data_IF_525703494046
#
_entry.id   IF_525703494046
#
_cell.length_a   1.000
_cell.length_b   1.000
_cell.length_c   1.000
_cell.angle_alpha   90.00
_cell.angle_beta   90.00
_cell.angle_gamma   90.00
#
_symmetry.space_group_name_H-M   'P 1'
#
loop_
_entity.id
_entity.type
_entity.pdbx_description
1 polymer ?
#
# COMPACT_ATOMS: atom_id res chain seq x y z
N UNK A 1 -24.94 -7.34 0.63
CA UNK A 1 -25.71 -5.99 -0.22
C UNK A 1 -25.62 -4.67 0.63
N UNK A 2 -26.23 -5.22 2.12
CA UNK A 2 -26.59 -4.51 3.12
C UNK A 2 -25.02 -3.24 3.29
N UNK A 3 -23.94 -4.28 3.72
CA UNK A 3 -22.67 -3.53 3.72
C UNK A 3 -22.11 -2.41 3.07
N UNK A 4 -22.38 -2.63 1.63
CA UNK A 4 -22.40 -2.23 0.27
C UNK A 4 -23.14 -0.59 0.63
N UNK A 5 -24.81 -0.57 1.08
CA UNK A 5 -25.52 0.17 1.15
C UNK A 5 -24.93 0.64 2.73
N UNK A 6 -24.37 0.73 4.21
CA UNK A 6 -23.80 1.51 4.56
C UNK A 6 -22.58 2.42 4.56
N UNK A 7 -21.69 1.15 3.80
CA UNK A 7 -20.63 2.03 3.10
C UNK A 7 -21.23 3.22 2.54
N UNK A 8 -22.47 3.18 1.50
CA UNK A 8 -22.80 4.04 0.27
C UNK A 8 -23.07 5.40 1.02
N UNK A 9 -23.33 5.60 2.47
CA UNK A 9 -24.30 6.10 3.17
C UNK A 9 -23.20 6.84 3.72
N UNK A 10 -22.03 6.55 4.57
CA UNK A 10 -21.20 7.10 4.87
C UNK A 10 -20.28 7.87 3.70
N UNK A 11 -20.21 7.35 2.49
CA UNK A 11 -19.28 8.24 1.69
C UNK A 11 -20.40 9.35 1.30
N UNK A 12 -21.93 9.21 1.33
CA UNK A 12 -22.46 10.34 0.58
C UNK A 12 -22.35 11.53 1.47
N UNK A 13 -22.50 10.85 3.19
CA UNK A 13 -22.58 11.63 4.02
C UNK A 13 -21.12 12.64 4.07
N UNK A 14 -19.90 11.83 3.78
CA UNK A 14 -18.75 12.45 3.54
C UNK A 14 -18.34 13.45 2.51
N UNK A 15 -18.73 12.94 1.43
CA UNK A 15 -18.99 14.08 -0.48
C UNK A 15 -19.31 14.81 0.09
N UNK A 16 -20.90 15.11 0.88
CA UNK A 16 -21.55 16.28 0.50
C UNK A 16 -21.07 17.37 1.24
N UNK A 17 -20.39 17.18 2.37
CA UNK A 17 -19.97 18.44 3.08
C UNK A 17 -19.40 19.37 2.15
N UNK A 18 -19.65 20.56 2.22
CA UNK A 18 -19.49 21.55 1.55
C UNK A 18 -17.85 22.23 1.24
N UNK A 19 -17.04 21.43 1.92
CA UNK A 19 -15.75 21.76 2.10
C UNK A 19 -15.02 20.68 1.41
N UNK A 20 -15.57 19.56 0.92
CA UNK A 20 -14.88 18.74 0.80
C UNK A 20 -14.18 18.66 -1.07
N UNK A 21 -15.26 19.41 -1.97
CA UNK A 21 -14.81 19.18 -3.10
C UNK A 21 -14.08 20.11 -3.26
N UNK A 22 -13.61 21.50 -2.85
CA UNK A 22 -12.51 22.42 -2.03
C UNK A 22 -11.14 21.43 -1.96
N UNK A 23 -11.60 20.93 -0.77
CA UNK A 23 -10.34 20.39 -0.16
C UNK A 23 -9.50 19.37 -1.26
N UNK A 24 -10.32 18.50 -1.43
CA UNK A 24 -9.74 17.28 -2.92
C UNK A 24 -9.33 17.68 -3.49
N UNK A 25 -9.91 18.81 -4.60
CA UNK A 25 -9.36 19.48 -5.45
C UNK A 25 -7.84 20.20 -5.01
N UNK A 26 -7.84 21.13 -3.94
CA UNK A 26 -6.54 21.20 -3.37
C UNK A 26 -5.30 20.54 -2.89
N UNK A 27 -5.80 19.29 -2.54
CA UNK A 27 -4.96 18.27 -1.85
C UNK A 27 -4.17 17.52 -3.52
N UNK A 28 -5.73 17.10 -4.17
CA UNK A 28 -4.84 16.58 -5.26
C UNK A 28 -3.63 17.05 -6.10
N UNK A 29 -4.17 18.61 -6.12
CA UNK A 29 -2.82 19.40 -7.25
C UNK A 29 -1.49 19.32 -6.15
N UNK A 30 -1.27 19.56 -5.15
CA UNK A 30 -0.22 19.48 -3.93
C UNK A 30 0.09 18.45 -3.88
N UNK A 31 -0.42 17.23 -3.66
CA UNK A 31 0.21 15.70 -4.16
C UNK A 31 0.35 15.92 -5.01
N UNK A 32 -0.15 15.43 -6.13
CA UNK A 32 0.61 15.26 -7.85
C UNK A 32 1.65 16.47 -8.07
N UNK A 33 1.64 17.49 -7.57
CA UNK A 33 2.77 18.66 -7.69
C UNK A 33 3.95 18.44 -6.71
N UNK A 34 3.76 17.90 -5.77
CA UNK A 34 4.86 17.02 -4.71
C UNK A 34 5.51 15.66 -5.39
N UNK A 35 4.72 15.21 -5.81
CA UNK A 35 5.62 13.42 -6.71
C UNK A 35 6.16 14.11 -7.92
N UNK A 36 5.85 14.79 -8.65
CA UNK A 36 6.62 15.60 -10.04
C UNK A 36 7.25 16.04 -9.21
N UNK A 37 7.58 17.06 -8.27
CA UNK A 37 8.81 17.39 -7.82
C UNK A 37 9.91 16.66 -7.26
N UNK A 38 9.35 15.32 -6.48
CA UNK A 38 10.36 14.57 -6.08
C UNK A 38 11.21 13.47 -7.15
N UNK A 39 10.49 13.27 -8.36
CA UNK A 39 10.61 12.98 -9.76
C UNK A 39 11.66 13.71 -10.12
N UNK A 40 11.58 14.94 -10.12
CA UNK A 40 12.85 16.03 -10.69
C UNK A 40 13.86 15.81 -9.86
N UNK A 41 13.72 15.56 -8.23
CA UNK A 41 14.77 15.23 -7.41
C UNK A 41 15.68 13.77 -7.65
N UNK A 42 14.58 13.17 -7.71
CA UNK A 42 15.69 11.95 -8.12
C UNK A 42 16.21 11.81 -9.46
N UNK A 43 15.66 12.19 -10.43
CA UNK A 43 16.14 12.38 -12.08
C UNK A 43 17.58 13.19 -11.96
N UNK A 44 17.49 14.37 -11.55
CA UNK A 44 18.38 15.15 -11.03
C UNK A 44 19.84 14.77 -10.47
N UNK A 45 19.52 13.66 -9.37
CA UNK A 45 20.61 13.05 -8.32
C UNK A 45 20.97 12.15 -8.82
N UNK A 46 20.30 11.24 -9.58
CA UNK A 46 20.92 10.28 -11.16
C UNK A 46 22.17 10.87 -11.69
N UNK A 47 21.88 12.25 -12.37
CA UNK A 47 23.15 13.06 -13.08
C UNK A 47 23.52 13.51 -12.25
N UNK A 48 23.93 13.34 -11.22
CA UNK A 48 25.11 14.25 -10.13
C UNK A 48 26.60 13.35 -10.79
N UNK A 49 27.18 13.98 -10.73
CA UNK A 49 28.69 13.55 -10.78
C UNK A 49 28.88 13.16 -9.38
N UNK A 50 29.99 12.20 -9.64
CA UNK A 50 30.11 11.33 -8.91
C UNK A 50 31.83 11.95 -8.66
N UNK A 51 31.60 12.00 -6.96
CA UNK A 51 32.87 12.19 -6.40
C UNK A 51 33.49 11.15 -6.06
N UNK A 52 35.01 11.17 -6.82
CA UNK A 52 35.81 9.65 -6.41
C UNK A 52 36.21 10.16 -5.26
N UNK A 53 35.98 8.71 -4.65
CA UNK A 53 36.45 8.54 -3.24
C UNK A 53 38.09 7.86 -3.49
N UNK A 54 38.95 8.36 -2.39
CA UNK A 54 40.06 8.04 -2.37
C UNK A 54 39.82 6.54 -1.61
N UNK A 55 40.74 5.52 -2.13
CA UNK A 55 40.44 4.06 -1.65
C UNK A 55 41.95 3.93 -2.44
N UNK A 56 42.91 3.10 -1.46
CA UNK A 56 43.80 1.99 -1.77
C UNK A 56 43.58 0.65 -1.12
N UNK A 57 43.67 0.16 -2.52
CA UNK A 57 42.95 -0.77 -3.21
C UNK A 57 44.18 -1.92 -2.50
N UNK A 58 45.85 -1.67 -2.18
CA UNK A 58 46.28 -2.80 -2.06
C UNK A 58 47.30 -2.66 -0.51
N UNK A 59 46.18 -1.56 0.45
CA UNK A 59 46.72 -1.73 1.78
C UNK A 59 45.19 -2.20 2.63
N UNK A 60 45.10 -3.35 2.85
CA UNK A 60 44.35 -4.31 3.51
C UNK A 60 43.84 -3.61 4.65
N UNK A 61 45.03 -3.06 5.71
CA UNK A 61 45.01 -2.41 6.55
C UNK A 61 44.72 -1.04 7.37
N UNK A 62 44.17 -0.58 6.16
CA UNK A 62 43.31 0.76 6.35
C UNK A 62 42.02 0.51 6.35
N UNK A 63 41.33 1.21 7.68
CA UNK A 63 39.98 2.17 8.23
C UNK A 63 40.01 3.38 7.63
N UNK A 64 38.92 3.83 6.92
CA UNK A 64 38.62 4.93 6.47
C UNK A 64 37.55 5.16 7.24
N UNK A 65 37.28 6.66 7.72
CA UNK A 65 36.33 7.37 8.41
C UNK A 65 36.14 8.32 7.87
N UNK A 66 34.99 8.59 7.22
CA UNK A 66 34.37 9.42 6.16
C UNK A 66 33.16 10.38 7.22
N UNK A 67 33.73 11.71 6.82
CA UNK A 67 32.42 12.05 8.03
C UNK A 67 32.12 13.24 6.93
N UNK A 68 31.14 13.37 7.12
CA UNK A 68 30.09 14.92 6.45
C UNK A 68 29.91 15.71 6.93
N UNK A 69 30.27 16.79 6.95
CA UNK A 69 29.94 18.16 8.30
C UNK A 69 29.53 19.13 7.55
N UNK A 70 28.80 20.06 8.54
CA UNK A 70 27.83 21.21 8.15
C UNK A 70 28.20 22.35 9.08
N UNK A 71 29.33 23.35 8.66
CA UNK A 71 30.07 23.76 9.80
C UNK A 71 30.60 23.19 11.14
N UNK A 72 29.98 22.90 12.43
CA UNK A 72 30.54 22.41 13.71
C UNK A 72 29.68 21.33 13.42
N UNK A 73 28.22 21.04 13.11
CA UNK A 73 27.62 19.47 12.59
C UNK A 73 28.11 18.83 12.05
N UNK A 74 28.11 17.60 12.88
CA UNK A 74 29.23 16.10 11.89
C UNK A 74 27.08 15.48 11.27
N UNK A 75 26.90 15.84 10.34
CA UNK A 75 25.85 15.26 9.66
C UNK A 75 25.15 13.89 9.13
N UNK A 76 27.10 12.95 8.70
CA UNK A 76 26.86 11.37 8.72
C UNK A 76 28.32 10.98 9.10
N UNK A 77 28.57 9.84 9.54
CA UNK A 77 29.81 9.52 9.72
C UNK A 77 29.22 8.03 9.44
N UNK A 78 30.54 7.39 8.18
CA UNK A 78 30.79 6.12 7.74
C UNK A 78 32.47 5.51 7.87
N UNK A 79 32.04 4.43 8.18
CA UNK A 79 33.44 3.38 8.23
C UNK A 79 33.51 3.10 7.19
N UNK A 80 35.21 2.46 6.37
CA UNK A 80 34.98 2.09 5.22
C UNK A 80 36.38 1.19 5.24
N UNK A 81 35.86 0.03 4.94
CA UNK A 81 37.66 -0.90 4.82
C UNK A 81 37.46 -2.45 3.69
N UNK A 82 38.45 -2.89 3.28
CA UNK A 82 38.53 -3.62 2.24
C UNK A 82 38.05 -5.63 3.21
N UNK A 83 38.06 -4.93 4.48
CA UNK A 83 38.41 -6.36 5.49
C UNK A 83 37.11 -6.01 6.26
N UNK A 84 36.42 -7.23 6.39
CA UNK A 84 34.86 -6.74 7.46
C UNK A 84 35.36 -6.36 8.86
N UNK A 85 36.10 -7.31 9.53
CA UNK A 85 36.53 -7.32 10.71
C UNK A 85 37.04 -5.74 11.50
N UNK A 86 37.72 -5.12 10.45
CA UNK A 86 38.26 -4.00 10.99
C UNK A 86 37.12 -2.98 11.49
N UNK A 87 35.68 -3.31 10.69
CA UNK A 87 34.55 -2.29 11.42
C UNK A 87 33.93 -2.49 12.06
N UNK A 88 34.08 -3.39 12.89
CA UNK A 88 33.71 -3.94 14.17
C UNK A 88 34.49 -3.76 15.59
N UNK A 89 36.01 -3.63 15.30
CA UNK A 89 36.85 -3.05 16.39
C UNK A 89 36.77 -1.93 17.12
N UNK A 90 37.32 -1.57 17.61
CA UNK A 90 37.09 -0.66 19.03
C UNK A 90 38.57 0.25 18.70
N UNK A 91 38.54 1.08 18.36
CA UNK A 91 39.61 2.85 18.10
C UNK A 91 40.72 2.12 18.85
N UNK A 92 40.63 1.68 19.96
CA UNK A 92 41.95 1.08 20.93
C UNK A 92 42.39 0.06 20.42
N UNK A 93 42.02 -0.96 20.23
CA UNK A 93 42.17 -2.35 19.26
C UNK A 93 43.14 -2.36 18.61
N UNK A 94 42.32 -1.31 17.55
CA UNK A 94 43.15 -0.72 15.96
C UNK A 94 44.51 -0.22 16.13
N UNK A 95 44.48 0.83 17.07
CA UNK A 95 45.75 1.69 17.82
C UNK A 95 47.02 0.67 18.33
N UNK A 96 46.49 -0.47 19.44
CA UNK A 96 47.47 -1.15 19.63
C UNK A 96 48.25 -2.24 18.79
N UNK A 97 47.36 -2.35 17.51
CA UNK A 97 47.76 -3.32 16.75
C UNK A 97 48.79 -2.47 15.36
N UNK A 98 48.56 -1.55 15.81
CA UNK A 98 48.98 -0.48 14.83
C UNK A 98 48.29 -0.78 13.21
N UNK A 99 47.25 -0.49 13.09
CA UNK A 99 46.00 -0.24 12.16
C UNK A 99 46.24 1.07 11.65
N UNK A 100 46.30 1.72 10.63
CA UNK A 100 46.09 3.04 10.19
C UNK A 100 44.64 3.94 9.98
N UNK A 101 44.10 4.89 10.54
CA UNK A 101 42.82 5.04 10.34
C UNK A 101 43.19 6.36 9.48
N UNK A 102 42.80 6.07 8.53
CA UNK A 102 42.65 7.87 8.02
C UNK A 102 41.24 8.43 7.66
N UNK A 103 41.40 9.74 8.11
CA UNK A 103 39.89 10.41 8.41
C UNK A 103 39.71 10.95 7.18
N UNK A 104 38.76 11.41 6.68
CA UNK A 104 38.47 12.05 5.55
C UNK A 104 37.21 12.71 6.14
N UNK A 105 37.25 14.27 5.73
CA UNK A 105 36.32 15.09 6.17
C UNK A 105 35.86 16.02 4.75
N UNK A 106 34.50 15.44 4.67
CA UNK A 106 34.32 16.16 3.35
C UNK A 106 32.92 17.74 3.60
N UNK A 107 32.88 18.67 3.69
CA UNK A 107 32.42 19.98 3.62
C UNK A 107 30.66 19.89 2.96
N UNK A 108 29.24 19.60 3.40
CA UNK A 108 28.02 19.02 2.95
C UNK A 108 27.85 19.87 1.35
N UNK A 109 28.38 21.25 1.65
CA UNK A 109 28.26 21.85 0.65
C UNK A 109 28.70 21.69 -0.93
N UNK A 110 30.38 20.96 -0.51
CA UNK A 110 30.99 20.65 -1.60
C UNK A 110 30.72 19.04 -2.43
N UNK A 111 29.42 18.60 -1.90
CA UNK A 111 28.78 17.62 -2.36
C UNK A 111 27.58 18.03 -3.45
N UNK A 112 27.43 18.94 -4.01
CA UNK A 112 26.86 19.55 -5.01
C UNK A 112 27.35 20.44 -5.67
N UNK A 113 27.33 20.85 -6.98
CA UNK A 113 27.34 21.65 -7.48
C UNK A 113 26.18 23.03 -7.69
N UNK A 114 25.80 23.18 -7.49
CA UNK A 114 24.17 23.90 -7.23
C UNK A 114 24.36 24.08 -5.54
N UNK A 115 23.55 25.74 -4.92
CA UNK A 115 23.06 25.48 -4.25
C UNK A 115 21.84 25.30 -3.89
N UNK A 116 20.96 25.35 -5.36
CA UNK A 116 19.53 24.38 -5.15
C UNK A 116 20.00 23.15 -5.47
N UNK A 117 20.70 22.46 -5.96
CA UNK A 117 20.63 20.88 -5.45
C UNK A 117 20.99 20.34 -4.07
N UNK A 118 21.85 21.53 -3.19
CA UNK A 118 21.91 21.35 -2.07
C UNK A 118 20.47 21.74 -1.19
N UNK A 119 20.00 22.35 -1.86
CA UNK A 119 18.37 22.33 -1.00
C UNK A 119 17.96 21.87 -1.47
N UNK A 120 17.66 21.09 -2.24
CA UNK A 120 16.73 20.00 -2.48
C UNK A 120 16.87 18.52 -1.79
N UNK A 121 18.73 18.78 -1.70
CA UNK A 121 18.94 17.45 -1.00
C UNK A 121 18.76 16.87 0.25
N UNK A 122 18.44 18.50 1.42
CA UNK A 122 18.02 18.50 2.69
C UNK A 122 17.53 17.44 2.85
N UNK A 123 16.19 17.16 2.72
CA UNK A 123 15.16 16.10 2.28
C UNK A 123 15.82 14.70 1.70
N UNK A 124 17.13 14.08 1.75
CA UNK A 124 17.64 13.10 1.20
C UNK A 124 18.18 12.51 2.23
N UNK A 125 18.66 11.03 2.33
CA UNK A 125 19.59 10.03 2.95
C UNK A 125 20.64 10.27 2.57
N UNK A 126 21.59 11.32 3.10
CA UNK A 126 23.04 11.40 3.02
C UNK A 126 23.83 9.78 2.16
N UNK A 127 23.54 8.67 3.72
CA UNK A 127 23.94 7.66 3.33
C UNK A 127 23.95 7.20 1.72
N UNK A 128 22.77 7.23 1.22
CA UNK A 128 23.00 6.69 -0.34
C UNK A 128 23.56 7.50 -1.41
N UNK A 129 23.64 8.72 -0.99
CA UNK A 129 24.75 9.58 -1.70
C UNK A 129 26.46 9.09 -1.47
N UNK A 130 26.69 8.37 -0.14
CA UNK A 130 27.71 8.28 -0.10
C UNK A 130 27.62 6.71 -0.72
N UNK A 131 26.40 6.00 -0.37
CA UNK A 131 27.09 4.33 -1.05
C UNK A 131 27.41 4.69 -2.46
N UNK A 132 26.72 5.53 -3.37
CA UNK A 132 26.74 5.73 -4.62
C UNK A 132 28.52 6.18 -5.49
N UNK A 133 28.32 6.92 -4.06
CA UNK A 133 29.80 7.38 -4.63
C UNK A 133 30.84 6.13 -4.46
N UNK A 134 31.10 5.71 -3.40
CA UNK A 134 31.33 4.42 -2.89
C UNK A 134 31.71 3.15 -4.22
N UNK A 135 30.33 3.05 -4.41
CA UNK A 135 29.68 2.30 -5.34
C UNK A 135 30.83 2.13 -7.20
N UNK A 136 30.62 3.19 -7.57
CA UNK A 136 30.77 3.47 -8.83
C UNK A 136 32.57 4.43 -8.09
N UNK A 137 33.48 4.82 -7.48
CA UNK A 137 34.54 5.26 -7.49
C UNK A 137 35.53 3.54 -7.17
N UNK A 138 34.95 2.62 -6.42
CA UNK A 138 36.00 1.57 -6.20
C UNK A 138 35.57 0.38 -6.53
N UNK A 139 36.57 0.07 -7.63
CA UNK A 139 36.78 -1.57 -8.13
C UNK A 139 36.70 -2.69 -7.17
N UNK A 140 36.44 -2.98 -6.03
CA UNK A 140 36.80 -4.07 -5.33
C UNK A 140 36.04 -4.04 -4.24
N UNK A 141 36.14 -5.11 -3.47
CA UNK A 141 35.63 -5.27 -2.37
C UNK A 141 36.01 -4.85 -1.26
N UNK A 142 34.78 -4.30 -1.08
CA UNK A 142 34.41 -3.02 -0.03
C UNK A 142 33.51 -3.61 1.11
N UNK A 143 33.86 -2.79 2.42
CA UNK A 143 32.36 -3.28 3.69
C UNK A 143 32.48 -1.59 3.69
N UNK A 144 31.41 -1.38 4.05
CA UNK A 144 30.69 -0.07 4.66
C UNK A 144 30.41 -0.17 6.05
N UNK A 145 30.20 0.52 7.01
CA UNK A 145 29.39 0.61 7.73
C UNK A 145 29.24 2.04 8.13
N UNK A 146 27.48 2.25 8.37
CA UNK A 146 27.30 3.45 9.07
C UNK A 146 27.41 3.37 10.47
N UNK A 147 28.05 4.56 11.44
CA UNK A 147 28.48 4.21 12.36
C UNK A 147 26.67 5.07 13.73
N UNK A 148 26.50 5.69 12.64
CA UNK A 148 25.11 6.03 13.51
C UNK A 148 24.20 4.40 13.44
N UNK A 149 23.83 3.97 12.50
CA UNK A 149 22.77 2.61 12.22
C UNK A 149 23.00 1.89 12.27
N UNK A 150 24.28 0.99 12.57
CA UNK A 150 25.31 0.26 12.34
C UNK A 150 25.13 -0.70 11.27
N UNK A 151 24.13 -0.22 10.38
CA UNK A 151 23.89 -0.90 9.34
C UNK A 151 25.51 -0.88 8.35
N UNK A 152 25.97 -2.09 7.50
CA UNK A 152 26.68 -3.00 7.02
C UNK A 152 26.41 -2.91 5.70
N UNK A 153 27.24 -2.68 4.46
CA UNK A 153 27.15 -2.57 3.26
C UNK A 153 28.37 -3.25 2.63
N UNK A 154 27.76 -4.22 1.55
CA UNK A 154 29.07 -4.66 1.28
C UNK A 154 29.15 -4.54 -0.65
N UNK A 155 30.09 -4.69 -0.84
CA UNK A 155 30.28 -4.77 -2.50
C UNK A 155 31.54 -5.67 -3.07
N UNK A 156 30.64 -6.45 -3.97
CA UNK A 156 31.79 -7.37 -4.68
C UNK A 156 32.43 -6.97 -5.59
N UNK A 157 33.73 -6.93 -6.41
CA UNK A 157 34.24 -6.41 -7.22
C UNK A 157 33.82 -7.18 -8.31
N UNK A 158 32.90 -6.24 -9.49
CA UNK A 158 31.94 -6.68 -10.68
C UNK A 158 30.83 -7.47 -10.03
N UNK A 159 29.73 -6.15 -10.11
CA UNK A 159 28.63 -7.14 -10.38
C UNK A 159 28.39 -7.37 -11.89
N UNK A 160 28.65 -8.28 -12.61
CA UNK A 160 28.83 -8.39 -13.87
C UNK A 160 27.59 -8.24 -14.46
N UNK A 161 27.92 -7.41 -15.77
CA UNK A 161 26.58 -6.73 -16.59
C UNK A 161 26.42 -8.22 -17.29
N UNK A 162 25.41 -8.86 -17.35
CA UNK A 162 24.94 -10.04 -18.15
C UNK A 162 25.69 -9.60 -19.67
N UNK A 163 26.81 -10.20 -19.54
CA UNK A 163 27.24 -9.66 -21.44
C UNK A 163 26.33 -10.66 -22.68
N UNK A 164 25.87 -11.39 -22.09
CA UNK A 164 24.72 -12.25 -23.24
C UNK A 164 22.95 -11.35 -23.14
N UNK A 165 22.73 -10.48 -23.90
CA UNK A 165 21.13 -9.98 -24.36
C UNK A 165 20.25 -10.89 -23.89
N UNK A 166 20.52 -12.19 -24.54
CA UNK A 166 19.32 -13.34 -24.05
C UNK A 166 19.11 -13.38 -22.32
N UNK A 167 20.22 -13.61 -21.71
CA UNK A 167 20.34 -13.58 -20.51
C UNK A 167 19.81 -12.39 -19.57
N UNK A 168 20.03 -10.70 -20.20
CA UNK A 168 19.62 -9.85 -19.78
C UNK A 168 18.20 -9.72 -19.76
N UNK A 169 17.34 -10.48 -21.12
CA UNK A 169 16.16 -10.15 -21.03
C UNK A 169 15.24 -11.22 -20.27
N UNK A 170 16.07 -11.96 -20.41
CA UNK A 170 15.58 -13.67 -19.64
C UNK A 170 15.20 -12.95 -18.01
N UNK A 171 16.12 -12.38 -17.62
CA UNK A 171 16.46 -11.86 -16.06
C UNK A 171 15.00 -10.79 -15.88
N UNK A 172 15.12 -10.27 -17.18
CA UNK A 172 13.92 -8.81 -16.97
C UNK A 172 12.55 -9.48 -16.56
N UNK A 173 12.33 -10.47 -17.79
CA UNK A 173 11.02 -10.93 -17.87
C UNK A 173 10.55 -11.88 -16.96
N UNK A 174 11.88 -12.09 -15.75
CA UNK A 174 11.60 -12.92 -14.42
C UNK A 174 11.29 -11.99 -13.39
N UNK A 175 11.86 -11.11 -13.62
CA UNK A 175 11.88 -9.68 -12.61
C UNK A 175 9.99 -8.96 -12.69
N UNK A 176 9.94 -8.98 -13.66
CA UNK A 176 8.60 -8.56 -14.04
C UNK A 176 7.55 -9.41 -13.65
N UNK A 177 7.33 -10.94 -13.76
CA UNK A 177 6.53 -11.58 -13.38
C UNK A 177 6.74 -12.16 -11.79
N UNK A 178 8.15 -11.34 -11.26
CA UNK A 178 8.27 -12.23 -9.57
C UNK A 178 7.40 -10.90 -9.25
N UNK A 179 7.24 -9.74 -9.84
CA UNK A 179 6.60 -8.46 -9.42
C UNK A 179 5.24 -8.50 -9.64
N UNK A 180 4.82 -8.88 -10.62
CA UNK A 180 3.45 -9.74 -11.19
C UNK A 180 3.01 -9.91 -9.69
N UNK A 181 3.84 -11.78 -9.91
CA UNK A 181 3.04 -12.62 -8.50
C UNK A 181 2.95 -11.99 -7.41
N UNK A 182 4.45 -11.19 -7.15
CA UNK A 182 4.22 -9.88 -5.42
C UNK A 182 3.36 -9.63 -5.14
N UNK A 183 3.08 -8.38 -6.33
CA UNK A 183 1.71 -7.87 -6.18
C UNK A 183 -0.01 -8.19 -6.43
N UNK A 184 0.06 -9.29 -7.61
CA UNK A 184 -0.97 -9.73 -7.09
C UNK A 184 -1.62 -10.34 -5.37
N UNK A 185 -0.32 -11.49 -5.21
CA UNK A 185 -0.62 -12.21 -4.09
C UNK A 185 -0.55 -11.25 -2.98
N UNK A 186 0.24 -9.82 -2.59
CA UNK A 186 -0.15 -8.50 -1.89
C UNK A 186 -1.38 -7.98 -1.53
N UNK A 187 -1.76 -7.64 -3.03
CA UNK A 187 -3.06 -6.68 -3.13
C UNK A 187 -4.20 -8.02 -2.87
N UNK A 188 -4.48 -9.25 -3.03
CA UNK A 188 -5.20 -10.48 -3.21
C UNK A 188 -5.68 -10.27 -1.67
N UNK A 189 -4.47 -10.72 -0.63
CA UNK A 189 -4.47 -10.83 0.94
C UNK A 189 -4.84 -9.99 1.38
N UNK A 190 -4.22 -8.59 0.80
CA UNK A 190 -4.71 -7.09 1.47
C UNK A 190 -6.46 -6.89 1.30
N UNK A 191 -6.69 -7.11 0.20
CA UNK A 191 -8.26 -6.85 -0.25
C UNK A 191 -9.15 -7.96 0.69
N UNK A 192 -8.60 -9.37 0.90
CA UNK A 192 -9.06 -10.60 2.23
C UNK A 192 -8.97 -10.07 3.16
N UNK A 193 -7.99 -9.37 3.85
CA UNK A 193 -8.06 -9.30 4.83
C UNK A 193 -8.90 -7.91 5.47
N UNK A 194 -9.24 -6.80 4.47
CA UNK A 194 -9.22 -5.94 4.61
C UNK A 194 -11.24 -6.11 4.87
N UNK A 195 -11.45 -7.18 3.34
CA UNK A 195 -13.01 -7.09 3.88
C UNK A 195 -13.63 -7.74 4.82
N UNK A 196 -12.57 -9.06 5.17
CA UNK A 196 -13.07 -9.35 6.63
C UNK A 196 -12.90 -9.33 7.92
N UNK A 197 -12.06 -8.35 7.70
CA UNK A 197 -12.33 -7.62 9.14
C UNK A 197 -13.23 -6.27 8.74
N UNK A 198 -13.69 -5.78 8.01
CA UNK A 198 -15.06 -4.83 8.11
C UNK A 198 -16.32 -5.83 8.08
N UNK A 199 -16.36 -6.76 7.80
CA UNK A 199 -17.19 -8.54 8.06
C UNK A 199 -17.42 -8.19 9.49
N UNK A 200 -16.53 -8.67 9.99
CA UNK A 200 -15.88 -8.91 11.42
C UNK A 200 -16.35 -7.75 12.71
N UNK A 201 -16.05 -6.80 11.86
CA UNK A 201 -15.85 -5.69 12.73
C UNK A 201 -17.51 -5.25 14.17
N UNK A 202 -18.63 -5.61 13.65
CA UNK A 202 -19.57 -5.19 14.14
C UNK A 202 -19.41 -7.03 15.74
N UNK A 203 -18.40 -7.62 15.57
CA UNK A 203 -18.07 -8.53 16.67
C UNK A 203 -17.32 -7.87 17.71
N UNK A 204 -16.49 -7.39 17.36
CA UNK A 204 -15.83 -6.26 18.34
C UNK A 204 -16.71 -4.70 18.90
N UNK A 205 -17.25 -4.55 18.54
CA UNK A 205 -18.59 -3.76 18.69
C UNK A 205 -19.70 -4.49 20.13
N UNK A 206 -20.21 -6.30 19.55
CA UNK A 206 -20.78 -6.24 20.82
C UNK A 206 -20.14 -6.46 21.40
N UNK A 207 -18.92 -7.27 21.61
CA UNK A 207 -17.63 -7.45 22.71
C UNK A 207 -17.69 -5.96 23.51
N UNK A 208 -17.48 -4.96 22.82
CA UNK A 208 -17.75 -3.69 23.95
C UNK A 208 -19.09 -2.94 24.52
N UNK A 209 -20.25 -3.62 23.52
CA UNK A 209 -21.74 -3.62 24.18
C UNK A 209 -21.46 -4.15 25.59
N UNK A 210 -21.28 -5.58 25.48
CA UNK A 210 -21.51 -6.82 26.60
C UNK A 210 -20.46 -6.58 27.48
N UNK A 211 -19.12 -5.79 27.74
CA UNK A 211 -18.68 -5.24 28.07
C UNK A 211 -19.09 -4.14 28.92
N UNK A 212 -19.91 -3.07 28.69
CA UNK A 212 -20.29 -1.68 28.90
C UNK A 212 -21.49 -2.45 29.77
N UNK A 213 -22.44 -3.65 29.37
CA UNK A 213 -23.80 -4.00 29.68
C UNK A 213 -23.41 -4.54 31.01
N UNK A 214 -21.99 -4.87 31.36
CA UNK A 214 -21.50 -5.83 32.93
C UNK A 214 -21.32 -4.04 33.56
N UNK A 215 -20.86 -3.38 33.00
CA UNK A 215 -20.16 -1.80 33.79
C UNK A 215 -21.72 -1.36 34.31
N UNK A 216 -22.86 -1.90 34.09
CA UNK A 216 -24.12 -1.50 34.06
C UNK A 216 -24.59 -0.35 33.31
N UNK A 217 -24.26 -0.09 32.37
CA UNK A 217 -24.67 0.67 30.89
C UNK A 217 -25.63 -0.31 30.66
N UNK A 218 -27.24 0.26 30.64
CA UNK A 218 -28.16 -0.90 30.13
C UNK A 218 -28.60 -0.38 28.76
N UNK A 219 -28.38 0.62 28.43
CA UNK A 219 -29.42 1.50 27.32
C UNK A 219 -29.02 1.23 26.19
N UNK A 220 -28.13 0.29 25.47
CA UNK A 220 -27.50 0.39 24.48
C UNK A 220 -28.23 -0.85 23.52
N UNK A 221 -29.51 -0.33 22.68
CA UNK A 221 -30.32 -1.38 22.27
C UNK A 221 -29.65 -2.17 21.40
N UNK A 222 -29.77 -3.53 21.12
CA UNK A 222 -29.22 -4.49 20.55
C UNK A 222 -29.95 -4.58 19.23
N UNK A 223 -31.35 -3.84 19.04
CA UNK A 223 -31.89 -3.38 18.08
C UNK A 223 -31.53 -2.64 17.16
N UNK A 224 -30.73 -1.59 17.75
CA UNK A 224 -29.92 -1.01 16.76
C UNK A 224 -28.79 -1.58 16.28
N UNK A 225 -28.17 -2.71 17.09
CA UNK A 225 -26.57 -3.01 15.81
C UNK A 225 -27.65 -4.42 15.08
N UNK A 226 -29.03 -5.21 15.53
CA UNK A 226 -29.17 -6.33 14.36
C UNK A 226 -30.08 -4.74 13.14
N UNK A 227 -30.20 -3.51 12.98
CA UNK A 227 -30.11 -2.77 12.06
C UNK A 227 -28.93 -2.08 11.37
N UNK A 228 -27.75 -1.68 11.43
CA UNK A 228 -26.95 -1.54 11.48
C UNK A 228 -25.94 -2.66 11.22
N UNK A 229 -26.02 -3.54 11.75
CA UNK A 229 -25.41 -4.58 10.51
C UNK A 229 -26.18 -6.01 10.63
N UNK A 230 -27.37 -6.33 9.41
CA UNK A 230 -28.30 -7.03 9.18
C UNK A 230 -27.45 -8.64 8.91
N UNK A 231 -26.38 -8.41 8.77
CA UNK A 231 -25.72 -9.66 8.41
C UNK A 231 -25.04 -10.31 10.25
N UNK A 232 -25.17 -9.43 10.81
CA UNK A 232 -24.78 -10.59 12.02
C UNK A 232 -26.16 -10.26 13.24
N UNK A 233 -26.60 -9.07 13.35
CA UNK A 233 -28.03 -9.33 13.96
C UNK A 233 -29.34 -9.89 13.58
N UNK A 234 -29.28 -10.18 12.23
CA UNK A 234 -29.94 -11.12 11.59
C UNK A 234 -29.87 -12.99 12.94
N UNK A 235 -28.84 -13.12 12.84
CA UNK A 235 -28.06 -14.46 13.37
C UNK A 235 -27.91 -14.25 15.02
N UNK A 236 -27.91 -12.86 15.73
CA UNK A 236 -28.02 -12.88 17.13
C UNK A 236 -29.60 -12.87 17.20
N UNK A 237 -30.29 -12.39 16.46
CA UNK A 237 -32.24 -12.49 16.80
C UNK A 237 -32.81 -13.99 16.89
N UNK A 238 -32.39 -14.36 15.78
CA UNK A 238 -32.40 -16.17 16.04
C UNK A 238 -32.37 -16.76 17.38
N UNK A 239 -30.65 -16.23 17.43
CA UNK A 239 -29.61 -17.28 18.67
C UNK A 239 -30.67 -16.98 19.89
N UNK A 240 -31.03 -15.53 20.03
CA UNK A 240 -32.04 -14.64 21.49
C UNK A 240 -33.23 -15.61 21.23
N UNK A 241 -33.80 -15.76 19.74
CA UNK A 241 -35.13 -16.26 19.82
C UNK A 241 -35.18 -17.69 20.40
N UNK A 242 -34.06 -18.39 20.11
CA UNK A 242 -33.43 -19.53 20.45
C UNK A 242 -33.12 -20.11 21.57
N UNK A 243 -32.66 -19.05 22.25
CA UNK A 243 -32.02 -18.88 23.55
C UNK A 243 -30.97 -19.95 23.71
N UNK A 244 -30.10 -19.74 22.69
CA UNK A 244 -28.90 -20.46 22.35
C UNK A 244 -27.58 -19.20 22.48
N UNK A 245 -26.53 -19.80 23.30
CA UNK A 245 -25.63 -18.86 23.38
C UNK A 245 -24.89 -17.93 22.33
N UNK A 246 -24.60 -17.12 22.53
CA UNK A 246 -23.66 -16.19 21.53
C UNK A 246 -22.68 -16.30 21.52
N UNK A 247 -21.90 -16.83 22.72
CA UNK A 247 -20.45 -16.80 23.02
C UNK A 247 -19.70 -17.83 21.66
N UNK A 248 -20.41 -18.82 20.81
CA UNK A 248 -20.14 -19.43 19.52
C UNK A 248 -19.89 -18.60 18.65
N UNK A 249 -20.91 -17.66 18.36
CA UNK A 249 -21.10 -16.52 17.22
C UNK A 249 -19.52 -16.00 17.64
N UNK A 250 -19.12 -15.14 18.26
CA UNK A 250 -18.13 -14.45 18.59
C UNK A 250 -16.95 -15.01 18.51
N UNK A 251 -16.95 -16.36 18.96
CA UNK A 251 -15.53 -16.64 19.04
C UNK A 251 -15.36 -17.22 17.66
N UNK A 252 -16.34 -17.75 16.37
CA UNK A 252 -16.41 -18.40 15.70
C UNK A 252 -15.64 -16.87 14.53
N UNK A 253 -16.55 -15.63 14.60
CA UNK A 253 -16.16 -14.55 13.97
C UNK A 253 -14.43 -13.65 14.68
N UNK A 254 -14.30 -14.40 16.26
CA UNK A 254 -12.97 -13.67 16.79
C UNK A 254 -11.73 -14.52 15.83
N UNK A 255 -11.97 -15.91 15.82
CA UNK A 255 -11.21 -16.88 15.25
C UNK A 255 -10.61 -17.05 13.76
N UNK A 256 -11.76 -16.23 12.86
CA UNK A 256 -11.58 -16.02 11.60
C UNK A 256 -10.62 -14.69 11.13
N UNK A 257 -11.10 -13.70 12.45
CA UNK A 257 -9.77 -12.43 12.31
C UNK A 257 -8.80 -12.97 12.49
N UNK A 258 -8.71 -13.47 13.67
CA UNK A 258 -6.82 -13.96 14.27
C UNK A 258 -6.38 -15.08 12.69
N UNK A 259 -6.64 -16.08 12.14
CA UNK A 259 -6.69 -16.83 11.13
C UNK A 259 -6.08 -15.97 9.93
N UNK A 260 -6.87 -15.19 9.78
CA UNK A 260 -6.80 -14.11 8.48
C UNK A 260 -5.44 -13.08 8.57
N UNK A 261 -5.85 -13.15 9.77
CA UNK A 261 -4.33 -11.86 10.55
C UNK A 261 -3.17 -12.59 10.06
N UNK A 262 -2.51 -13.85 10.54
CA UNK A 262 -1.72 -14.91 9.88
C UNK A 262 -1.65 -14.62 8.90
N UNK A 263 -2.74 -15.47 8.00
CA UNK A 263 -2.30 -15.34 6.50
C UNK A 263 -2.20 -14.08 5.36
N UNK A 264 -2.27 -12.75 6.33
CA UNK A 264 -1.86 -11.68 5.83
C UNK A 264 -0.20 -10.91 6.67
N UNK A 265 -0.16 -11.85 7.31
CA UNK A 265 1.41 -11.71 7.75
C UNK A 265 2.52 -12.45 7.35
N UNK A 266 1.68 -13.77 7.00
CA UNK A 266 2.73 -14.86 5.93
C UNK A 266 2.97 -14.26 4.71
N UNK A 267 2.22 -13.40 4.33
CA UNK A 267 1.96 -12.61 2.87
C UNK A 267 2.78 -12.06 2.86
N UNK A 268 2.38 -10.72 3.83
CA UNK A 268 3.65 -9.59 4.42
C UNK A 268 5.35 -10.22 3.78
N UNK A 269 5.53 -11.94 4.37
CA UNK A 269 6.50 -11.79 4.53
C UNK A 269 7.41 -12.78 3.15
N UNK A 270 6.02 -13.07 2.49
CA UNK A 270 6.18 -13.56 1.66
C UNK A 270 6.31 -12.81 0.01
N UNK A 271 5.39 -11.62 0.53
CA UNK A 271 5.17 -10.74 -0.56
C UNK A 271 6.83 -9.81 -0.77
N UNK A 272 7.20 -9.77 0.88
CA UNK A 272 8.28 -8.98 1.25
C UNK A 272 9.55 -9.80 0.75
N UNK A 273 9.71 -10.91 0.59
CA UNK A 273 11.23 -11.97 0.01
C UNK A 273 10.90 -11.77 -1.82
N UNK A 274 9.41 -11.87 -2.30
CA UNK A 274 9.33 -11.87 -3.81
C UNK A 274 9.44 -10.54 -3.86
N UNK A 275 9.04 -9.11 -3.49
CA UNK A 275 9.14 -8.10 -3.99
C UNK A 275 10.29 -7.29 -3.81
N UNK A 276 11.05 -7.57 -3.09
CA UNK A 276 12.52 -6.49 -2.63
C UNK A 276 13.47 -7.57 -2.42
N UNK A 277 14.47 -6.90 -2.45
CA UNK A 277 15.91 -7.60 -2.64
C UNK A 277 16.38 -7.21 -1.37
N UNK A 278 17.21 -8.25 -1.02
CA UNK A 278 17.97 -8.60 0.72
C UNK A 278 18.50 -7.29 0.82
N UNK A 279 19.03 -6.31 -0.11
CA UNK A 279 19.46 -4.86 0.43
C UNK A 279 18.47 -3.48 0.69
N UNK A 280 17.33 -3.75 0.96
CA UNK A 280 16.14 -2.90 0.97
C UNK A 280 16.21 -2.13 2.26
N UNK A 281 16.33 -0.54 2.66
CA UNK A 281 16.12 -0.08 4.11
C UNK A 281 15.09 -0.41 4.80
N UNK A 282 15.12 -0.76 5.92
CA UNK A 282 14.49 -0.94 7.19
C UNK A 282 13.53 0.09 6.99
N UNK A 283 11.76 -0.89 7.08
CA UNK A 283 10.70 -0.16 7.35
C UNK A 283 10.20 0.05 5.92
N UNK A 284 10.97 0.10 4.59
CA UNK A 284 10.06 0.39 3.31
C UNK A 284 9.10 -0.54 2.77
N UNK A 285 9.39 -1.40 3.21
CA UNK A 285 8.77 -2.88 2.98
C UNK A 285 7.50 -2.99 3.92
N UNK A 286 7.32 -2.53 5.34
CA UNK A 286 6.07 -2.47 5.53
C UNK A 286 5.20 -1.36 5.60
N UNK A 287 6.28 0.46 5.28
CA UNK A 287 5.92 1.03 4.52
C UNK A 287 4.60 0.77 2.92
N UNK A 288 5.22 0.12 1.94
CA UNK A 288 4.60 -0.19 1.05
C UNK A 288 3.65 -1.04 0.88
N UNK A 289 3.52 -1.89 2.05
CA UNK A 289 2.27 -2.84 2.35
C UNK A 289 1.40 -1.89 2.80
N UNK A 290 1.63 -0.88 3.53
CA UNK A 290 0.59 0.10 4.28
C UNK A 290 -0.08 1.03 3.47
N UNK A 291 0.72 1.43 2.29
CA UNK A 291 0.12 2.07 1.63
C UNK A 291 -0.79 0.89 0.38
N UNK A 292 -0.55 -0.51 0.41
CA UNK A 292 -1.58 -1.24 -0.50
C UNK A 292 -2.90 -1.03 0.06
N UNK A 293 -2.39 -1.68 1.34
CA UNK A 293 -3.92 -1.59 2.58
C UNK A 293 -4.34 -0.33 2.75
N UNK A 294 -4.11 0.68 2.92
CA UNK A 294 -4.56 2.41 3.26
C UNK A 294 -5.75 2.26 1.44
N UNK A 295 -4.76 2.15 0.76
CA UNK A 295 -5.65 2.52 -0.95
C UNK A 295 -6.67 1.31 -1.20
N UNK A 296 -6.12 0.40 -0.62
CA UNK A 296 -7.58 -0.68 -0.78
C UNK A 296 -8.36 -0.54 0.31
N UNK A 297 -8.59 -0.22 1.76
CA UNK A 297 -9.53 0.23 2.27
C UNK A 297 -10.28 1.94 1.63
N UNK A 298 -9.56 2.62 1.38
CA UNK A 298 -9.62 3.73 1.06
C UNK A 298 -10.88 3.34 -0.51
N UNK A 299 -10.46 2.74 -1.40
CA UNK A 299 -10.84 2.66 -2.76
C UNK A 299 -12.61 1.41 -2.40
N UNK A 300 -12.32 0.71 -1.15
CA UNK A 300 -13.82 -0.06 -0.61
C UNK A 300 -14.37 1.14 -0.23
N UNK A 301 -13.91 1.99 0.23
CA UNK A 301 -15.00 3.46 1.06
C UNK A 301 -15.51 4.28 0.03
N UNK A 302 -14.87 4.95 -1.17
CA UNK A 302 -14.52 6.02 -1.69
C UNK A 302 -15.49 5.53 -2.79
N UNK A 303 -14.66 4.85 -3.90
CA UNK A 303 -15.31 4.66 -5.09
C UNK A 303 -16.18 3.69 -5.22
N UNK A 304 -17.04 4.11 -5.83
CA UNK A 304 -18.39 3.81 -6.51
C UNK A 304 -18.63 3.96 -8.01
N UNK A 305 -18.24 5.04 -8.68
CA UNK A 305 -18.34 5.08 -10.23
C UNK A 305 -17.38 4.27 -10.97
N UNK A 306 -18.00 3.92 -12.06
CA UNK A 306 -17.86 3.32 -13.36
C UNK A 306 -16.60 3.74 -13.92
N UNK A 307 -16.09 4.85 -13.94
CA UNK A 307 -14.86 4.97 -13.94
C UNK A 307 -13.89 5.43 -13.31
N UNK A 308 -14.28 5.50 -11.96
CA UNK A 308 -12.94 5.73 -10.62
C UNK A 308 -12.75 4.10 -10.86
N UNK A 309 -13.71 3.22 -10.69
CA UNK A 309 -13.52 1.66 -10.22
C UNK A 309 -12.43 0.63 -11.46
N UNK A 310 -12.86 1.15 -12.28
CA UNK A 310 -12.32 1.02 -13.69
C UNK A 310 -10.45 1.03 -13.66
N UNK A 311 -10.21 3.01 -13.75
CA UNK A 311 -8.97 3.87 -14.01
C UNK A 311 -8.36 3.61 -13.02
N UNK A 312 -8.65 3.60 -11.59
CA UNK A 312 -7.94 4.06 -10.31
C UNK A 312 -7.03 3.01 -10.10
N UNK A 313 -7.58 1.72 -10.01
CA UNK A 313 -6.87 0.67 -9.71
C UNK A 313 -5.88 0.33 -10.62
N UNK A 314 -5.48 0.73 -12.28
CA UNK A 314 -5.03 0.52 -12.95
C UNK A 314 -3.56 1.38 -13.32
N UNK A 315 -3.87 2.85 -12.88
CA UNK A 315 -3.13 4.03 -12.36
C UNK A 315 -2.17 3.42 -11.05
N UNK A 316 -2.95 2.61 -9.97
CA UNK A 316 -2.32 2.90 -8.77
C UNK A 316 -1.00 1.88 -9.22
N UNK A 317 -1.79 0.71 -9.69
CA UNK A 317 -0.95 -0.65 -10.19
C UNK A 317 0.25 -0.16 -11.10
N UNK A 318 0.35 0.76 -11.87
CA UNK A 318 1.19 1.52 -12.35
C UNK A 318 2.75 2.08 -12.09
N UNK A 319 2.05 3.29 -10.69
CA UNK A 319 2.35 3.46 -10.30
C UNK A 319 3.45 1.99 -9.14
N UNK A 320 2.64 1.24 -8.42
CA UNK A 320 3.46 0.22 -7.61
C UNK A 320 4.86 -0.56 -8.81
N UNK A 321 4.34 -1.08 -9.96
CA UNK A 321 5.13 -1.20 -11.11
C UNK A 321 6.10 -0.44 -11.25
N UNK A 322 6.14 0.65 -11.21
CA UNK A 322 7.42 1.97 -11.55
C UNK A 322 8.12 2.16 -10.27
N UNK A 323 7.70 2.04 -8.65
CA UNK A 323 7.98 1.65 -7.63
C UNK A 323 8.87 0.52 -7.79
N UNK A 324 8.66 -0.61 -8.08
CA UNK A 324 9.26 -2.20 -7.08
C UNK A 324 10.41 -2.18 -8.72
N UNK A 325 10.09 -1.96 -10.23
CA UNK A 325 11.46 -2.00 -10.91
C UNK A 325 12.45 -1.07 -10.66
N UNK A 326 12.08 0.26 -10.11
CA UNK A 326 12.76 0.73 -9.96
C UNK A 326 13.68 0.26 -8.21
N UNK A 327 13.29 -0.05 -7.47
CA UNK A 327 13.94 -0.64 -6.09
C UNK A 327 14.59 -1.66 -6.67
N UNK A 328 14.10 -2.76 -7.49
CA UNK A 328 14.65 -3.61 -8.10
C UNK A 328 16.07 -3.75 -8.67
N UNK A 329 15.79 -2.52 -9.78
CA UNK A 329 16.84 -2.43 -10.81
C UNK A 329 18.00 -1.44 -10.44
N UNK A 330 17.66 -0.81 -9.26
CA UNK A 330 18.62 -0.39 -8.55
C UNK A 330 19.60 -0.91 -7.35
N UNK A 331 20.32 -0.98 -6.93
CA UNK A 331 21.17 -1.65 -5.62
C UNK A 331 20.95 -0.56 -4.58
N UNK A 332 21.51 0.61 -4.64
CA UNK A 332 21.38 1.61 -3.64
C UNK A 332 21.04 3.28 -4.13
N UNK A 333 19.46 2.71 -4.11
CA UNK A 333 18.64 4.18 -4.81
C UNK A 333 17.87 4.70 -3.96
N UNK A 334 17.38 6.31 -4.60
CA UNK A 334 16.82 7.08 -3.50
C UNK A 334 15.69 6.24 -2.91
N UNK A 335 15.52 5.18 -2.14
CA UNK A 335 14.02 4.53 -2.08
C UNK A 335 13.13 4.78 -0.97
N UNK A 336 13.69 6.08 0.29
CA UNK A 336 12.58 6.47 1.00
C UNK A 336 11.99 7.66 0.08
N UNK A 337 12.53 8.57 -1.15
CA UNK A 337 12.33 9.39 -1.69
C UNK A 337 11.11 8.86 -2.30
N UNK A 338 11.47 7.82 -3.35
CA UNK A 338 10.67 6.97 -3.84
C UNK A 338 9.43 6.74 -3.70
N UNK A 339 9.27 6.17 -2.57
CA UNK A 339 8.31 5.69 -1.66
C UNK A 339 7.62 6.96 -1.48
N UNK A 340 8.15 7.79 -0.75
CA UNK A 340 7.24 9.35 -0.61
C UNK A 340 6.44 9.59 -2.28
N UNK A 341 7.14 10.01 -3.08
CA UNK A 341 6.60 9.50 -4.33
C UNK A 341 5.32 8.98 -4.83
N UNK A 342 5.90 8.01 -4.48
CA UNK A 342 4.76 6.77 -5.15
C UNK A 342 3.24 7.12 -3.68
N UNK A 343 3.65 7.33 -2.88
CA UNK A 343 2.85 7.82 -1.86
C UNK A 343 1.49 9.01 -2.31
N UNK A 344 2.34 9.78 -2.84
CA UNK A 344 1.69 11.14 -3.57
C UNK A 344 1.16 10.85 -4.74
N UNK A 345 1.72 10.29 -5.54
CA UNK A 345 1.14 9.79 -6.48
C UNK A 345 -0.04 8.92 -6.13
N UNK A 346 -0.04 7.86 -5.45
CA UNK A 346 -1.34 7.24 -5.46
C UNK A 346 -2.39 8.31 -4.63
N UNK A 347 -2.00 8.95 -3.88
CA UNK A 347 -2.97 9.68 -2.92
C UNK A 347 -3.82 10.86 -3.44
N UNK A 348 -2.87 11.59 -4.43
CA UNK A 348 -2.96 12.42 -5.51
C UNK A 348 -3.78 12.33 -6.37
N UNK A 349 -4.13 11.02 -7.49
CA UNK A 349 -4.83 10.77 -7.96
C UNK A 349 -5.96 10.04 -7.30
N UNK A 350 -5.73 9.30 -6.11
CA UNK A 350 -7.59 9.06 -5.14
C UNK A 350 -7.73 9.83 -5.53
N UNK A 351 -7.49 11.02 -4.67
CA UNK A 351 -8.19 12.62 -4.77
C UNK A 351 -8.55 13.98 -5.67
N UNK A 352 -7.61 12.98 -7.20
CA UNK A 352 -8.07 13.69 -8.09
C UNK A 352 -9.42 12.92 -8.36
N UNK A 353 -9.53 11.39 -8.54
CA UNK A 353 -10.39 10.84 -9.16
C UNK A 353 -12.29 10.90 -8.13
N UNK A 354 -11.77 11.32 -6.48
CA UNK A 354 -13.14 11.96 -5.92
C UNK A 354 -13.70 13.00 -6.29
N UNK A 355 -12.67 14.40 -6.65
CA UNK A 355 -13.32 15.48 -7.30
C UNK A 355 -13.83 14.93 -8.92
N UNK A 356 -13.35 14.37 -9.57
CA UNK A 356 -13.79 14.77 -10.96
C UNK A 356 -15.18 13.63 -11.32
N UNK A 357 -15.15 12.66 -10.27
CA UNK A 357 -16.44 11.33 -10.50
C UNK A 357 -16.79 11.75 -9.55
N UNK A 358 -16.28 11.20 -8.66
CA UNK A 358 -17.21 10.45 -7.32
C UNK A 358 -18.05 11.75 -6.32
N UNK A 359 -17.78 13.28 -5.98
CA UNK A 359 -18.32 14.25 -5.66
C UNK A 359 -19.43 14.85 -6.63
N UNK A 360 -19.60 14.93 -8.21
CA UNK A 360 -20.33 15.02 -8.86
C UNK A 360 -21.17 14.11 -9.48
N UNK A 361 -20.96 12.39 -9.04
CA UNK A 361 -22.44 11.20 -9.10
C UNK A 361 -23.17 11.53 -7.98
N UNK A 362 -22.75 12.41 -7.12
CA UNK A 362 -23.92 12.70 -5.90
C UNK A 362 -25.17 13.72 -7.00
N UNK A 363 -25.04 14.18 -7.92
CA UNK A 363 -25.82 15.30 -8.62
C UNK A 363 -26.59 14.46 -9.75
N UNK A 364 -25.74 13.43 -10.12
CA UNK A 364 -26.34 12.46 -11.78
C UNK A 364 -27.90 12.59 -11.70
N UNK A 365 -28.09 11.94 -12.45
CA UNK A 365 -29.91 11.56 -12.75
C UNK A 365 -29.64 10.41 -11.91
N UNK A 366 -30.51 10.03 -10.99
CA UNK A 366 -30.52 8.79 -9.92
C UNK A 366 -31.37 7.56 -10.90
N UNK A 367 -32.00 7.94 -12.25
CA UNK A 367 -32.36 6.95 -12.78
C UNK A 367 -31.62 6.13 -13.71
N UNK A 368 -30.50 6.92 -14.16
CA UNK A 368 -29.12 6.50 -15.14
C UNK A 368 -28.81 5.35 -14.76
N UNK A 369 -28.67 4.28 -15.33
CA UNK A 369 -27.51 2.89 -14.90
C UNK A 369 -26.33 3.29 -14.56
N UNK A 370 -25.76 4.02 -14.42
CA UNK A 370 -23.95 4.57 -14.26
C UNK A 370 -24.39 5.24 -13.09
N UNK A 371 -25.21 5.48 -12.30
CA UNK A 371 -25.22 6.64 -11.14
C UNK A 371 -25.44 5.49 -9.79
N UNK A 372 -24.66 5.75 -9.09
CA UNK A 372 -24.36 5.31 -7.78
C UNK A 372 -25.60 5.87 -7.36
N UNK A 373 -26.67 5.11 -6.16
CA UNK A 373 -27.74 5.26 -5.58
C UNK A 373 -27.62 4.24 -4.20
N UNK A 374 -28.90 4.54 -3.31
CA UNK A 374 -28.40 4.31 -2.20
C UNK A 374 -28.98 2.54 -2.29
N UNK A 375 -29.92 1.98 -3.62
CA UNK A 375 -30.37 0.44 -3.95
C UNK A 375 -28.95 0.08 -4.76
N UNK A 376 -27.94 1.55 -4.93
CA UNK A 376 -27.16 0.72 -6.22
C UNK A 376 -25.93 1.38 -5.78
N UNK A 377 -25.23 0.73 -5.24
CA UNK A 377 -24.41 1.38 -4.26
C UNK A 377 -22.94 1.49 -4.90
N UNK A 378 -22.94 0.98 -6.01
CA UNK A 378 -21.48 0.74 -7.08
C UNK A 378 -22.37 0.29 -8.60
N UNK A 379 -21.33 0.80 -9.52
CA UNK A 379 -21.90 0.66 -10.90
C UNK A 379 -21.80 -1.13 -11.33
N UNK A 380 -20.36 -1.51 -10.88
CA UNK A 380 -19.74 -2.52 -11.23
C UNK A 380 -20.89 -3.62 -10.10
N UNK A 381 -21.10 -5.10 -10.52
CA UNK A 381 -21.95 -5.97 -9.87
C UNK A 381 -21.17 -7.23 -10.43
N UNK A 382 -21.42 -8.05 -9.51
CA UNK A 382 -20.60 -9.51 -9.48
C UNK A 382 -21.51 -10.50 -10.56
N UNK A 383 -21.13 -11.17 -11.68
CA UNK A 383 -22.06 -11.92 -12.50
C UNK A 383 -22.63 -12.73 -12.16
N UNK A 384 -22.60 -13.57 -10.52
CA UNK A 384 -23.24 -14.52 -10.19
C UNK A 384 -23.85 -13.69 -8.93
N UNK A 385 -24.87 -14.20 -9.09
CA UNK A 385 -26.13 -13.62 -7.98
C UNK A 385 -26.61 -14.72 -7.45
N UNK A 386 -27.05 -14.62 -6.17
CA UNK A 386 -27.62 -15.85 -5.21
C UNK A 386 -28.68 -15.50 -4.64
N UNK A 387 -29.90 -15.32 -4.28
CA UNK A 387 -30.96 -14.74 -4.04
C UNK A 387 -30.88 -14.68 -2.74
N UNK A 388 -29.57 -16.02 -1.65
CA UNK A 388 -29.18 -15.84 -0.27
C UNK A 388 -28.71 -14.66 -0.28
N UNK A 389 -28.05 -14.64 -0.53
CA UNK A 389 -27.09 -12.80 -1.19
C UNK A 389 -27.94 -11.42 -0.18
N UNK A 390 -29.12 -11.51 -0.40
CA UNK A 390 -29.93 -10.31 0.22
C UNK A 390 -29.82 -10.10 1.50
N UNK A 391 -30.08 -11.04 2.17
CA UNK A 391 -30.02 -11.15 3.75
C UNK A 391 -28.37 -11.64 4.42
N UNK A 392 -27.70 -12.25 3.56
CA UNK A 392 -26.18 -12.67 3.68
C UNK A 392 -25.29 -12.25 3.21
N UNK A 393 -23.85 -12.75 3.63
CA UNK A 393 -22.37 -11.83 2.73
C UNK A 393 -22.58 -12.82 1.51
N UNK A 394 -21.96 -11.84 0.52
CA UNK A 394 -21.56 -13.01 -0.52
C UNK A 394 -20.35 -13.90 0.01
N UNK A 395 -20.57 -15.25 -0.56
CA UNK A 395 -19.31 -15.87 -0.30
C UNK A 395 -18.13 -15.41 -0.29
N UNK A 396 -16.81 -15.65 0.25
CA UNK A 396 -15.42 -14.86 0.33
C UNK A 396 -14.64 -14.85 -1.09
N UNK A 397 -14.68 -16.33 -1.95
CA UNK A 397 -14.53 -16.65 -2.76
C UNK A 397 -14.78 -15.26 -4.53
N UNK A 398 -16.20 -14.71 -4.42
CA UNK A 398 -16.82 -13.85 -4.90
C UNK A 398 -15.97 -12.87 -5.25
N UNK A 399 -14.67 -12.57 -4.48
CA UNK A 399 -14.25 -11.29 -4.50
C UNK A 399 -12.94 -11.69 -6.01
N UNK A 400 -12.78 -12.85 -5.96
CA UNK A 400 -11.75 -13.15 -7.88
C UNK A 400 -12.92 -13.21 -8.71
N UNK A 401 -14.21 -12.87 -8.80
CA UNK A 401 -14.64 -13.09 -10.38
C UNK A 401 -14.80 -11.37 -10.52
N UNK A 402 -14.51 -11.55 -11.62
CA UNK A 402 -14.49 -9.94 -12.35
C UNK A 402 -15.84 -9.11 -12.19
N UNK A 403 -15.67 -8.19 -12.12
CA UNK A 403 -17.32 -7.51 -12.05
C UNK A 403 -17.75 -7.03 -13.41
N UNK A 404 -18.93 -6.87 -13.72
CA UNK A 404 -19.21 -6.95 -14.71
C UNK A 404 -20.16 -5.69 -15.03
N UNK A 405 -20.23 -4.58 -16.29
CA UNK A 405 -21.15 -3.58 -16.31
C UNK A 405 -22.85 -3.90 -15.96
N UNK A 406 -23.72 -3.39 -15.94
CA UNK A 406 -25.20 -3.94 -15.46
C UNK A 406 -25.58 -3.95 -17.10
N UNK A 407 -24.67 -3.33 -18.35
CA UNK A 407 -25.24 -3.85 -19.48
C UNK A 407 -25.51 -5.40 -19.74
N UNK A 408 -24.51 -6.12 -18.90
CA UNK A 408 -23.82 -7.46 -19.72
C UNK A 408 -25.22 -8.50 -18.75
N UNK A 409 -25.92 -7.61 -17.59
CA UNK A 409 -27.00 -8.51 -16.97
C UNK A 409 -28.66 -8.43 -17.70
N UNK A 410 -29.26 -8.98 -18.01
CA UNK A 410 -30.81 -9.30 -17.82
C UNK A 410 -31.47 -8.44 -17.32
N UNK A 411 -32.78 -7.47 -18.00
CA UNK A 411 -33.55 -6.81 -16.94
C UNK A 411 -34.19 -7.41 -16.19
N UNK A 412 -34.79 -8.71 -15.92
CA UNK A 412 -34.58 -9.58 -14.86
C UNK A 412 -34.26 -9.61 -13.91
N UNK A 413 -32.46 -10.06 -13.94
CA UNK A 413 -31.55 -10.27 -12.83
C UNK A 413 -31.23 -9.06 -12.30
N UNK A 414 -31.50 -7.97 -12.93
CA UNK A 414 -31.85 -6.48 -12.04
C UNK A 414 -32.82 -5.91 -11.29
N UNK A 415 -34.11 -6.03 -11.99
CA UNK A 415 -35.20 -5.91 -11.54
C UNK A 415 -35.31 -6.40 -9.53
N UNK A 416 -34.36 -7.52 -9.19
CA UNK A 416 -34.06 -8.14 -8.12
C UNK A 416 -33.18 -7.54 -7.31
N UNK A 417 -32.20 -7.09 -7.54
CA UNK A 417 -30.79 -6.43 -6.95
C UNK A 417 -31.40 -4.75 -7.38
N UNK A 418 -32.24 -4.03 -7.89
CA UNK A 418 -32.34 -3.10 -7.67
C UNK A 418 -33.60 -2.91 -7.04
N UNK A 419 -34.63 -3.79 -6.28
CA UNK A 419 -35.68 -3.83 -5.82
C UNK A 419 -36.49 -3.54 -6.50
N UNK A 420 -37.12 -3.19 -7.70
CA UNK A 420 -38.08 -3.38 -8.32
C UNK A 420 -39.44 -3.48 -8.46
N UNK A 421 -39.35 -3.69 -7.32
CA UNK A 421 -41.01 -4.74 -7.32
C UNK A 421 -42.03 -4.56 -8.17
N UNK A 422 -42.49 -3.30 -8.75
CA UNK A 422 -43.48 -3.38 -9.44
C UNK A 422 -43.11 -4.48 -11.13
N UNK A 423 -41.61 -4.13 -11.04
CA UNK A 423 -40.99 -4.82 -12.46
C UNK A 423 -41.06 -6.42 -12.28
N UNK A 424 -40.68 -6.25 -10.88
CA UNK A 424 -40.60 -7.89 -10.30
C UNK A 424 -41.49 -8.42 -10.79
N UNK A 425 -42.98 -8.32 -9.95
CA UNK A 425 -44.10 -9.06 -10.08
C UNK A 425 -44.68 -8.59 -11.36
N UNK A 426 -44.40 -7.50 -12.23
CA UNK A 426 -44.66 -8.38 -13.49
C UNK A 426 -44.39 -9.05 -14.58
N UNK A 427 -42.76 -9.99 -13.83
CA UNK A 427 -42.39 -10.63 -14.46
C UNK A 427 -42.61 -12.07 -13.63
N UNK A 428 -43.05 -11.90 -12.93
CA UNK A 428 -43.05 -13.22 -12.25
C UNK A 428 -44.70 -13.71 -12.51
N UNK A 429 -45.76 -12.42 -13.01
CA UNK A 429 -46.69 -12.68 -13.38
C UNK A 429 -46.64 -13.16 -14.56
N UNK A 430 -45.82 -13.01 -15.46
CA UNK A 430 -45.25 -13.29 -17.31
C UNK A 430 -45.09 -14.37 -16.96
N UNK A 431 -44.04 -15.35 -16.50
CA UNK A 431 -44.28 -16.68 -15.93
C UNK A 431 -44.67 -17.26 -15.86
N UNK A 432 -45.48 -17.05 -14.47
CA UNK A 432 -46.55 -17.71 -13.90
C UNK A 432 -47.59 -18.12 -14.82
N UNK A 433 -48.15 -17.22 -15.86
CA UNK A 433 -48.47 -17.55 -16.82
C UNK A 433 -48.51 -17.97 -17.63
N UNK A 434 -47.00 -18.16 -18.23
CA UNK A 434 -46.27 -19.41 -18.84
C UNK A 434 -46.40 -20.82 -18.78
N UNK A 435 -45.93 -21.02 -17.42
CA UNK A 435 -46.09 -22.37 -16.72
C UNK A 435 -47.42 -23.10 -16.43
N UNK A 436 -49.06 -22.44 -17.24
CA UNK A 436 -50.17 -22.69 -16.95
C UNK A 436 -50.30 -23.31 -18.57
#
# INVERSE_FOLDING_TARGET
MELEKTLYRVQERILNYGYVPQFTNICSIFLLSMASIHLLIIWRLSYRNINQIEFDQNHKDYLYNYKIVEGDSTLLTMKYSSTPELLHLRTELLEQHNFTIKNITVEYNSLFESRFQALLSQSINLETLFLHDVAYSINSNIYVKNNSTNHTFHWRQKQDVAQNYTQKISKTLWEFFVITLGLFISSAVSSLYIKITIICAPVIIIIMLEVSYIFGNRQIFPIFLARAFPWIGLYLNILDRTQRSKKQLIIAFTLMLFLIYFIYLSSIFIGSYLLFKAQVPYGLEDNFFGLVTVSEFASLLFLRTRTSLYFLPKFTIIFYYLFLWYVRSTTYGFYSLAMLTLSYACFGTFCLFIFIYEIPSLEWNPLSFYTPTLDRPRCYYLPVFSMNWVNELPQLWTMFYPLHGRRYFQIQNLALVDRNFPLLNNLLDIEMQEQQ
#
